data_IF_928430066168
#
_entry.id   IF_928430066168
#
_cell.length_a   1.000
_cell.length_b   1.000
_cell.length_c   1.000
_cell.angle_alpha   90.00
_cell.angle_beta   90.00
_cell.angle_gamma   90.00
#
_symmetry.space_group_name_H-M   'P 1'
#
loop_
_entity.id
_entity.type
_entity.pdbx_description
1 polymer ?
#
# COMPACT_ATOMS: atom_id res chain seq x y z
N UNK A 1 3.01 -19.32 -5.29
CA UNK A 1 2.37 -18.56 -4.33
C UNK A 1 2.44 -17.20 -4.10
N UNK A 2 4.03 -17.20 -3.67
CA UNK A 2 4.46 -15.58 -3.77
C UNK A 2 4.20 -14.24 -4.69
N UNK A 3 3.94 -15.00 -6.22
CA UNK A 3 3.43 -13.88 -7.06
C UNK A 3 1.84 -13.40 -6.72
N UNK A 4 1.19 -14.57 -6.23
CA UNK A 4 -0.12 -14.52 -6.38
C UNK A 4 -0.53 -13.33 -4.73
N UNK A 5 0.56 -13.85 -3.75
CA UNK A 5 -0.17 -12.97 -2.56
C UNK A 5 0.58 -10.90 -2.93
N UNK A 6 1.31 -11.04 -4.10
CA UNK A 6 2.08 -9.95 -4.49
C UNK A 6 0.90 -9.21 -5.04
N UNK A 7 -0.02 -9.69 -5.91
CA UNK A 7 -0.68 -9.77 -7.11
C UNK A 7 -1.85 -9.28 -6.10
N UNK A 8 -2.74 -9.77 -4.99
CA UNK A 8 -3.46 -9.28 -4.63
C UNK A 8 -3.23 -8.03 -3.34
N UNK A 9 -1.99 -7.77 -2.65
CA UNK A 9 -1.57 -6.54 -2.31
C UNK A 9 -1.70 -5.65 -3.35
N UNK A 10 -0.88 -5.38 -4.28
CA UNK A 10 -0.92 -4.82 -5.63
C UNK A 10 -2.24 -4.23 -5.86
N UNK A 11 -3.45 -5.25 -5.70
CA UNK A 11 -5.05 -5.48 -6.36
C UNK A 11 -5.45 -4.45 -5.30
N UNK A 12 -5.42 -4.76 -3.97
CA UNK A 12 -6.32 -4.10 -3.07
C UNK A 12 -5.77 -2.67 -3.28
N UNK A 13 -4.29 -2.17 -3.54
CA UNK A 13 -3.65 -1.01 -3.39
C UNK A 13 -4.62 -0.43 -4.32
N UNK A 14 -4.47 -0.56 -5.34
CA UNK A 14 -5.01 0.08 -7.00
C UNK A 14 -6.63 -0.05 -6.39
N UNK A 15 -7.31 -1.07 -6.01
CA UNK A 15 -8.51 -0.74 -5.41
C UNK A 15 -8.81 -0.01 -4.75
N UNK A 16 -8.25 0.12 -3.78
CA UNK A 16 -8.31 1.61 -2.51
C UNK A 16 -8.31 3.21 -3.20
N UNK A 17 -7.13 3.11 -4.12
CA UNK A 17 -7.01 4.73 -4.63
C UNK A 17 -8.20 4.65 -5.68
N UNK A 18 -8.76 3.71 -6.32
CA UNK A 18 -9.83 3.97 -7.71
C UNK A 18 -11.23 4.25 -6.44
N UNK A 19 -11.31 3.32 -5.57
CA UNK A 19 -12.45 3.47 -4.67
C UNK A 19 -12.60 4.92 -4.12
N UNK A 20 -11.27 5.30 -3.47
CA UNK A 20 -11.69 6.80 -2.62
C UNK A 20 -10.83 7.89 -3.65
N UNK A 21 -10.23 7.88 -4.51
CA UNK A 21 -10.77 8.99 -5.68
C UNK A 21 -11.71 8.85 -6.29
N UNK A 22 -12.61 8.07 -6.54
CA UNK A 22 -13.78 8.07 -7.13
C UNK A 22 -13.89 7.88 -8.80
N UNK A 23 -12.70 7.55 -9.24
CA UNK A 23 -11.96 7.56 -10.82
C UNK A 23 -12.82 6.62 -11.02
N UNK A 24 -13.65 6.49 -12.79
CA UNK A 24 -14.66 5.88 -12.96
C UNK A 24 -13.26 4.99 -13.92
N UNK A 25 -13.63 3.66 -12.85
CA UNK A 25 -12.61 2.63 -13.93
C UNK A 25 -12.96 2.04 -15.51
N UNK A 26 -12.33 2.33 -16.23
CA UNK A 26 -12.78 1.95 -17.66
C UNK A 26 -11.78 0.42 -17.79
N UNK A 27 -11.97 -0.59 -18.79
CA UNK A 27 -11.21 -1.83 -19.20
C UNK A 27 -9.66 -0.84 -19.37
N UNK A 28 -9.75 -0.37 -20.41
CA UNK A 28 -8.11 0.56 -20.82
C UNK A 28 -7.87 0.97 -19.28
N UNK A 29 -7.83 1.30 -18.87
CA UNK A 29 -7.22 1.88 -17.50
C UNK A 29 -6.82 0.75 -16.86
N UNK A 30 -7.96 -0.13 -16.61
CA UNK A 30 -7.15 -1.29 -15.72
C UNK A 30 -5.97 -2.39 -16.59
N UNK A 31 -6.18 -1.98 -17.49
CA UNK A 31 -5.38 -3.12 -18.54
C UNK A 31 -4.14 -2.31 -18.73
N UNK A 32 -4.15 -0.82 -18.95
CA UNK A 32 -2.62 -0.04 -18.71
C UNK A 32 -1.90 -0.28 -17.81
N UNK A 33 -3.32 -0.16 -16.42
CA UNK A 33 -2.47 -0.93 -15.04
C UNK A 33 -2.03 -1.62 -14.93
N UNK A 34 -2.37 -2.42 -15.30
CA UNK A 34 -1.74 -4.31 -15.38
C UNK A 34 -0.42 -4.46 -16.04
N UNK A 35 -0.56 -3.44 -17.43
CA UNK A 35 0.54 -4.35 -18.26
C UNK A 35 2.22 -2.94 -17.73
N UNK A 36 1.34 -2.17 -17.48
CA UNK A 36 2.78 -0.89 -17.17
C UNK A 36 3.17 -0.93 -15.68
N UNK A 37 2.59 -1.52 -15.27
CA UNK A 37 2.75 -1.31 -13.42
C UNK A 37 2.76 -2.67 -12.79
N UNK A 38 1.23 -3.42 -12.89
CA UNK A 38 1.49 -4.95 -12.11
C UNK A 38 2.85 -6.03 -12.65
N UNK A 39 2.68 -5.91 -13.92
CA UNK A 39 3.34 -7.08 -15.18
C UNK A 39 4.87 -6.89 -14.58
N UNK A 40 5.36 -5.72 -14.72
CA UNK A 40 6.85 -5.06 -14.91
C UNK A 40 7.43 -5.00 -13.50
N UNK A 41 6.83 -4.51 -12.24
CA UNK A 41 6.89 -4.80 -11.03
C UNK A 41 6.74 -6.00 -10.30
N UNK A 42 5.95 -6.84 -10.68
CA UNK A 42 5.61 -8.12 -10.10
C UNK A 42 7.24 -8.80 -10.71
N UNK A 43 7.44 -8.47 -12.04
CA UNK A 43 8.86 -8.76 -12.51
C UNK A 43 10.07 -8.56 -11.75
N UNK A 44 9.98 -6.98 -11.80
CA UNK A 44 11.40 -6.66 -10.68
C UNK A 44 11.65 -7.26 -9.72
N UNK A 45 10.46 -7.33 -8.66
CA UNK A 45 10.46 -8.29 -7.74
C UNK A 45 10.88 -9.74 -7.49
N UNK A 46 10.62 -10.46 -8.56
CA UNK A 46 11.49 -11.66 -8.84
C UNK A 46 12.64 -11.96 -9.56
N UNK A 47 13.19 -10.47 -10.08
CA UNK A 47 14.43 -10.57 -10.64
C UNK A 47 15.58 -9.73 -10.00
N UNK A 48 15.06 -8.76 -10.05
CA UNK A 48 15.92 -7.64 -9.25
C UNK A 48 16.48 -7.40 -8.22
N UNK A 49 14.88 -8.06 -7.45
CA UNK A 49 15.05 -7.71 -5.68
C UNK A 49 13.53 -7.00 -5.17
N UNK A 50 13.83 -7.16 -4.30
CA UNK A 50 12.65 -6.30 -3.50
C UNK A 50 12.50 -4.76 -3.33
N UNK A 51 13.71 -4.43 -3.37
CA UNK A 51 14.05 -2.95 -3.17
C UNK A 51 13.96 -1.72 -4.31
N UNK A 52 14.17 -2.78 -6.00
CA UNK A 52 14.22 -2.69 -6.94
C UNK A 52 12.56 -2.85 -7.31
N UNK A 53 12.19 -3.63 -7.21
CA UNK A 53 10.54 -3.49 -6.97
C UNK A 53 9.58 -2.65 -6.60
N UNK A 54 9.69 -2.68 -5.59
CA UNK A 54 9.25 -1.21 -4.41
C UNK A 54 9.93 -0.31 -5.13
N UNK A 55 10.66 0.31 -5.32
CA UNK A 55 11.09 1.59 -6.00
C UNK A 55 10.48 1.82 -6.97
N UNK A 56 10.11 0.82 -8.18
CA UNK A 56 9.59 0.92 -9.76
C UNK A 56 8.63 0.90 -9.34
N UNK A 57 7.73 0.18 -8.58
CA UNK A 57 6.19 0.32 -8.39
C UNK A 57 5.55 1.86 -7.91
N UNK A 58 6.27 2.34 -7.22
CA UNK A 58 5.72 3.75 -6.69
C UNK A 58 6.05 4.42 -7.60
N UNK A 59 7.27 4.73 -8.75
CA UNK A 59 7.66 5.74 -9.00
C UNK A 59 6.88 5.31 -10.75
N UNK A 60 6.24 4.38 -10.76
CA UNK A 60 5.44 3.90 -12.16
C UNK A 60 4.00 4.11 -11.35
N UNK A 61 3.46 4.03 -10.21
CA UNK A 61 2.64 4.24 -10.09
C UNK A 61 2.20 5.31 -9.62
N UNK A 62 2.93 6.25 -9.27
CA UNK A 62 2.65 7.86 -9.06
C UNK A 62 2.54 8.37 -10.92
N UNK A 63 3.61 7.93 -11.65
CA UNK A 63 3.08 8.56 -12.94
C UNK A 63 2.02 8.05 -13.84
N UNK A 64 1.40 6.87 -13.69
CA UNK A 64 0.03 6.26 -14.14
C UNK A 64 -0.58 7.16 -14.11
N UNK A 65 -1.10 7.23 -12.14
CA UNK A 65 -2.17 7.90 -11.67
C UNK A 65 -2.10 9.42 -11.80
N UNK A 66 -0.87 10.13 -12.03
CA UNK A 66 -1.07 11.41 -12.39
C UNK A 66 -1.30 11.92 -13.76
N UNK A 67 -0.78 11.14 -14.68
CA UNK A 67 -1.67 11.02 -15.80
C UNK A 67 -3.07 10.72 -15.72
N UNK A 68 -3.53 9.94 -15.25
CA UNK A 68 -4.86 9.38 -15.18
C UNK A 68 -5.71 10.18 -14.62
N UNK A 69 -5.58 11.08 -13.54
CA UNK A 69 -6.39 11.42 -13.01
C UNK A 69 -6.17 13.49 -13.41
N UNK A 70 -4.99 13.68 -13.23
CA UNK A 70 -4.48 14.75 -13.71
C UNK A 70 -4.06 15.63 -12.31
N UNK A 71 -4.91 14.88 -11.04
CA UNK A 71 -5.09 15.59 -9.79
C UNK A 71 -3.74 15.09 -8.72
N UNK A 72 -3.32 15.70 -7.64
CA UNK A 72 -2.07 15.54 -7.01
C UNK A 72 -2.80 14.82 -6.01
N UNK A 73 -4.20 15.53 -5.41
CA UNK A 73 -4.83 14.53 -4.68
C UNK A 73 -4.88 12.87 -4.67
N UNK A 74 -4.80 12.21 -6.13
CA UNK A 74 -4.92 11.39 -5.95
C UNK A 74 -3.52 10.33 -5.34
N UNK A 75 -2.29 10.96 -5.39
CA UNK A 75 -0.87 10.90 -4.92
C UNK A 75 -0.77 10.44 -3.81
N UNK A 76 -1.44 11.70 -2.89
CA UNK A 76 -1.85 11.90 -1.78
C UNK A 76 -2.33 10.26 -1.12
N UNK A 77 -3.35 9.96 -1.91
CA UNK A 77 -3.97 8.17 -1.90
C UNK A 77 -3.51 7.23 -2.16
N UNK A 78 -2.21 7.73 -2.62
CA UNK A 78 -1.83 6.51 -2.95
C UNK A 78 -0.56 6.08 -1.88
N UNK A 79 -0.11 7.34 -1.35
CA UNK A 79 0.97 7.30 -0.25
C UNK A 79 0.27 6.33 0.97
N UNK A 80 -1.36 7.26 1.38
CA UNK A 80 -1.97 6.70 2.81
C UNK A 80 -2.14 4.99 2.62
N UNK A 81 -2.22 4.37 1.35
CA UNK A 81 -2.80 3.43 1.14
C UNK A 81 -1.70 2.38 1.34
N UNK A 82 -0.59 3.09 0.87
CA UNK A 82 0.62 2.08 0.97
C UNK A 82 1.23 1.94 2.38
N UNK A 83 1.02 3.08 3.22
CA UNK A 83 1.40 3.20 4.83
C UNK A 83 0.67 2.24 5.35
N UNK A 84 -0.66 2.22 5.22
CA UNK A 84 -1.86 1.92 5.59
C UNK A 84 -1.40 0.01 5.19
N UNK A 85 -1.13 -0.25 4.10
CA UNK A 85 -0.86 -1.36 3.35
C UNK A 85 0.70 -2.14 4.75
N UNK A 86 1.64 -1.24 5.01
CA UNK A 86 3.01 -1.44 5.49
C UNK A 86 2.13 -1.77 7.13
N UNK A 87 1.38 -0.98 7.45
CA UNK A 87 0.71 -0.89 9.26
C UNK A 87 0.15 -2.05 9.54
N UNK A 88 -0.90 -2.33 8.49
CA UNK A 88 -1.55 -3.59 8.80
C UNK A 88 -1.05 -5.05 8.36
N UNK A 89 -0.50 -4.95 7.80
CA UNK A 89 0.91 -6.21 7.75
C UNK A 89 1.53 -6.55 8.82
N UNK A 90 2.19 -5.54 9.31
CA UNK A 90 2.89 -5.66 10.25
C UNK A 90 1.73 -5.65 11.44
N UNK A 91 0.93 -5.03 11.83
CA UNK A 91 -0.49 -5.42 12.89
C UNK A 91 -1.35 -6.95 12.76
N UNK A 92 -0.93 -7.51 11.19
CA UNK A 92 -1.23 -8.69 11.46
C UNK A 92 -0.27 -9.52 11.89
N UNK A 93 0.61 -9.36 11.32
CA UNK A 93 2.18 -10.61 11.82
C UNK A 93 2.09 -10.82 13.39
N UNK A 94 1.58 -9.07 13.92
CA UNK A 94 1.70 -9.11 15.78
C UNK A 94 0.30 -10.05 15.90
N UNK A 95 -0.50 -9.74 15.37
CA UNK A 95 -1.77 -10.18 15.97
C UNK A 95 -1.77 -11.70 15.84
N UNK A 96 -0.88 -12.51 15.02
CA UNK A 96 -0.91 -14.26 14.92
C UNK A 96 -0.05 -14.55 15.64
N UNK A 97 1.18 -13.75 15.96
CA UNK A 97 1.97 -14.60 16.73
C UNK A 97 1.69 -15.26 17.92
N UNK A 98 0.09 -14.76 18.68
CA UNK A 98 0.09 -15.87 19.77
C UNK A 98 -1.17 -17.01 19.50
N UNK A 99 -0.93 -17.11 18.44
CA UNK A 99 -2.35 -18.09 17.52
C UNK A 99 -1.49 -19.11 17.46
N UNK A 100 -1.37 -20.39 18.25
CA UNK A 100 -0.55 -21.33 18.09
C UNK A 100 -1.55 -22.89 17.47
N UNK A 101 -2.78 -22.05 16.58
CA UNK A 101 -3.96 -23.27 15.98
C UNK A 101 -3.59 -22.46 14.45
N UNK A 102 -3.17 -23.80 13.70
CA UNK A 102 -3.13 -23.60 12.07
C UNK A 102 -5.03 -23.88 11.57
N UNK A 103 -5.81 -22.94 11.50
CA UNK A 103 -7.19 -23.26 11.04
C UNK A 103 -7.10 -22.92 9.18
N UNK A 104 -5.83 -22.22 8.71
CA UNK A 104 -5.40 -22.79 7.44
C UNK A 104 -3.85 -22.55 7.02
N UNK A 105 -4.17 -23.70 5.82
CA UNK A 105 -2.73 -23.93 5.63
C UNK A 105 -2.12 -22.75 5.42
N UNK A 106 -0.60 -22.64 6.16
CA UNK A 106 0.50 -21.35 5.69
C UNK A 106 0.12 -20.21 5.70
N UNK A 107 0.43 -19.51 4.91
CA UNK A 107 0.00 -17.67 5.34
C UNK A 107 -1.09 -17.31 5.02
N UNK A 108 -2.23 -18.54 4.45
CA UNK A 108 -3.16 -17.65 4.16
C UNK A 108 -4.51 -17.15 5.60
N UNK A 109 -4.07 -17.59 6.43
CA UNK A 109 -5.02 -16.20 7.54
C UNK A 109 -4.04 -15.56 8.02
N UNK A 110 -2.91 -15.25 7.68
CA UNK A 110 -2.56 -13.50 7.64
C UNK A 110 -3.11 -12.84 6.52
N UNK A 111 -3.19 -13.72 5.33
CA UNK A 111 -3.77 -13.00 3.77
C UNK A 111 -5.21 -12.29 4.72
N UNK A 112 -6.04 -13.12 5.01
CA UNK A 112 -7.14 -12.99 5.54
C UNK A 112 -7.38 -11.74 6.30
N UNK A 113 -6.41 -12.05 7.39
CA UNK A 113 -6.80 -10.57 8.71
C UNK A 113 -6.03 -9.44 8.11
N UNK A 114 -5.36 -9.68 7.12
CA UNK A 114 -4.46 -8.30 6.68
C UNK A 114 -5.90 -7.94 5.55
N UNK A 115 -6.41 -8.34 4.77
CA UNK A 115 -7.32 -7.92 3.82
C UNK A 115 -9.01 -7.41 4.72
N UNK A 116 -9.16 -7.81 5.39
CA UNK A 116 -10.13 -7.93 6.32
C UNK A 116 -9.66 -6.08 6.94
N UNK A 117 -8.77 -6.22 7.83
CA UNK A 117 -8.07 -5.10 8.36
C UNK A 117 -7.88 -3.94 7.23
N UNK A 118 -7.03 -3.86 6.54
CA UNK A 118 -7.12 -3.12 5.51
C UNK A 118 -8.10 -2.00 4.80
N UNK A 119 -8.97 -3.27 3.99
CA UNK A 119 -10.38 -2.97 3.92
C UNK A 119 -10.98 -2.02 4.98
N UNK A 120 -11.14 -2.29 5.75
CA UNK A 120 -11.56 -1.52 7.13
C UNK A 120 -11.01 -0.41 7.51
N UNK A 121 -9.73 0.04 7.43
CA UNK A 121 -8.81 1.24 7.49
C UNK A 121 -9.13 1.74 5.93
N UNK A 122 -9.62 1.27 4.90
CA UNK A 122 -9.76 1.71 3.69
C UNK A 122 -11.31 2.69 4.07
N UNK A 123 -12.07 2.02 4.18
CA UNK A 123 -13.65 2.49 5.03
C UNK A 123 -13.73 4.09 5.85
N UNK A 124 -12.73 3.63 6.58
CA UNK A 124 -12.53 4.70 7.95
C UNK A 124 -11.38 5.97 7.06
N UNK A 125 -10.63 5.83 6.34
CA UNK A 125 -9.92 6.83 5.69
C UNK A 125 -10.95 7.70 4.61
N UNK A 126 -11.83 7.19 4.17
CA UNK A 126 -12.54 7.82 2.84
C UNK A 126 -13.52 8.39 3.51
N UNK A 127 -14.04 7.69 5.12
CA UNK A 127 -15.30 8.82 5.92
C UNK A 127 -14.64 9.70 6.41
N UNK A 128 -13.08 9.98 6.45
CA UNK A 128 -12.77 10.66 7.38
C UNK A 128 -12.21 12.04 6.38
N UNK A 129 -11.82 11.99 4.99
CA UNK A 129 -11.48 11.99 3.94
C UNK A 129 -12.71 13.00 3.72
N UNK A 130 -13.60 12.82 3.20
CA UNK A 130 -14.94 13.02 2.93
C UNK A 130 -15.18 14.52 3.58
N UNK A 131 -15.38 13.95 4.92
CA UNK A 131 -15.37 15.23 6.19
C UNK A 131 -14.62 16.23 6.16
N UNK A 132 -13.14 15.89 5.84
CA UNK A 132 -12.10 16.71 6.16
C UNK A 132 -12.09 17.43 4.79
N UNK A 133 -11.93 17.26 3.50
CA UNK A 133 -12.14 18.02 2.32
C UNK A 133 -12.50 19.17 2.33
N UNK A 134 -14.06 19.06 2.82
CA UNK A 134 -14.91 20.30 2.93
C UNK A 134 -14.35 21.01 3.86
N UNK A 135 -13.77 21.55 4.52
CA UNK A 135 -12.81 22.08 5.49
C UNK A 135 -11.65 22.98 4.81
N UNK A 136 -11.14 22.34 3.92
CA UNK A 136 -9.36 22.37 3.45
C UNK A 136 -9.84 23.10 2.23
N UNK A 137 -9.19 24.56 1.79
CA UNK A 137 -9.65 25.20 0.87
C UNK A 137 -7.96 24.48 -0.38
N UNK A 138 -8.43 24.77 -1.66
CA UNK A 138 -7.51 23.64 -2.73
C UNK A 138 -6.19 24.23 -2.86
N UNK A 139 -5.36 25.32 -2.63
CA UNK A 139 -4.13 25.66 -2.43
C UNK A 139 -3.27 25.17 -1.26
N UNK A 140 -3.82 24.63 -0.20
CA UNK A 140 -3.10 23.84 0.54
C UNK A 140 -2.42 22.35 0.81
N UNK A 141 -3.86 22.14 -0.14
CA UNK A 141 -3.12 19.97 -0.69
C UNK A 141 -1.90 19.98 -0.78
N UNK A 142 -1.33 20.75 -1.90
CA UNK A 142 0.56 19.93 -2.13
C UNK A 142 1.39 20.59 -1.01
N UNK A 143 0.99 21.42 0.00
CA UNK A 143 2.11 21.33 0.84
C UNK A 143 2.25 20.15 2.06
N UNK A 144 -0.06 19.73 2.20
CA UNK A 144 0.12 18.89 3.08
C UNK A 144 0.86 17.74 2.68
N UNK A 145 0.70 17.66 1.19
CA UNK A 145 1.43 16.18 -0.06
C UNK A 145 2.50 15.74 0.42
N UNK A 146 3.52 17.40 0.58
CA UNK A 146 5.28 17.51 0.71
C UNK A 146 5.23 16.70 2.17
N UNK A 147 4.39 17.51 3.07
CA UNK A 147 4.33 17.12 4.93
C UNK A 147 4.48 15.86 5.12
N UNK A 148 3.53 15.09 4.58
CA UNK A 148 2.65 14.23 4.68
C UNK A 148 3.62 13.03 3.77
N UNK A 149 4.61 12.55 2.86
CA UNK A 149 4.70 12.53 2.31
C UNK A 149 6.49 12.31 3.25
N UNK A 150 7.00 13.71 3.41
CA UNK A 150 8.09 14.00 4.35
C UNK A 150 7.84 12.66 5.56
N UNK A 151 7.08 12.86 6.18
CA UNK A 151 7.09 12.29 7.72
C UNK A 151 6.50 10.32 7.23
N UNK A 152 5.95 10.09 6.19
CA UNK A 152 5.84 9.04 5.54
C UNK A 152 7.10 8.28 5.47
N UNK A 153 7.64 8.88 4.62
CA UNK A 153 9.34 8.24 4.30
C UNK A 153 9.90 8.44 5.84
N UNK A 154 10.10 9.66 6.44
CA UNK A 154 10.33 9.03 7.93
C UNK A 154 9.84 8.42 9.40
N UNK A 155 8.57 7.55 8.97
CA UNK A 155 8.03 6.78 9.46
C UNK A 155 8.33 5.39 9.03
N UNK A 156 8.50 5.36 7.62
CA UNK A 156 8.88 4.05 7.38
C UNK A 156 10.09 3.46 7.04
N UNK A 157 11.35 4.45 7.31
CA UNK A 157 12.39 4.27 7.39
C UNK A 157 12.84 4.06 9.03
N UNK A 158 12.41 5.27 10.19
CA UNK A 158 12.32 5.06 11.23
C UNK A 158 11.61 3.16 11.67
N UNK A 159 10.46 2.44 11.27
CA UNK A 159 10.13 1.73 11.55
C UNK A 159 10.80 0.56 11.05
N UNK A 160 11.87 0.67 9.96
CA UNK A 160 12.57 -0.22 8.91
C UNK A 160 14.03 -0.27 9.27
N UNK A 161 14.65 0.91 10.26
CA UNK A 161 15.67 1.15 10.83
C UNK A 161 15.43 0.36 12.04
N UNK A 162 14.89 0.93 13.15
CA UNK A 162 14.58 0.99 14.57
C UNK A 162 14.11 -0.10 14.87
N UNK A 163 12.67 0.01 14.53
CA UNK A 163 11.81 -1.15 15.12
C UNK A 163 12.04 -2.61 14.81
N UNK A 164 12.73 -2.88 13.78
CA UNK A 164 13.71 -3.95 12.77
C UNK A 164 14.42 -4.60 13.98
N UNK A 165 15.68 -3.86 14.37
CA UNK A 165 16.43 -4.44 15.66
C UNK A 165 15.62 -4.44 16.42
N UNK A 166 14.54 -3.63 17.13
CA UNK A 166 14.14 -3.74 18.40
C UNK A 166 13.21 -5.23 18.62
N UNK A 167 12.53 -5.46 17.37
CA UNK A 167 11.39 -6.46 17.54
C UNK A 167 12.52 -7.70 17.21
N UNK A 168 13.62 -7.91 16.61
CA UNK A 168 14.50 -8.95 15.91
C UNK A 168 15.29 -9.56 16.87
N UNK A 169 14.69 -10.43 17.93
CA UNK A 169 15.87 -11.90 17.52
C UNK A 169 15.83 -12.08 16.24
N UNK A 170 16.25 -11.94 15.68
CA UNK A 170 16.77 -12.58 14.46
C UNK A 170 16.12 -12.66 12.84
N UNK A 171 14.68 -11.49 13.13
CA UNK A 171 13.94 -11.63 11.83
C UNK A 171 14.27 -10.03 11.44
N UNK A 172 15.12 -9.95 10.93
CA UNK A 172 14.79 -8.66 9.69
C UNK A 172 13.16 -8.84 9.49
N UNK A 173 12.74 -7.59 9.15
CA UNK A 173 11.74 -7.28 8.31
C UNK A 173 11.62 -7.35 7.26
N UNK A 174 11.24 -9.15 7.47
CA UNK A 174 10.59 -9.81 5.76
C UNK A 174 9.17 -9.56 5.82
N UNK A 175 9.19 -8.79 4.65
CA UNK A 175 7.65 -8.67 4.13
C UNK A 175 7.65 -10.50 3.32
N UNK A 176 6.68 -10.83 3.64
CA UNK A 176 6.67 -12.10 3.45
C UNK A 176 6.25 -12.60 2.05
N UNK A 177 7.59 -12.39 1.55
CA UNK A 177 7.73 -12.41 -0.03
C UNK A 177 8.12 -13.43 0.37
#
# INVERSE_FOLDING_TARGET
MKILFITIELFLIFWAIMYTAQIKLNFKSIFGFILFIFGPTSLAFLWMGQWQGIVYFIISSFVYLYVLSRDYIVLIHLCFFIIFGILVDNLTQYVLLPFTFDFLPGVLEHYCLFILIYILCILIYRYFYNKVIAYVPEMKSAYIFILFVLIVTMATFYINIYLTEYLSKDTILVFNL
#
